data_IF_158005992603
#
_entry.id   IF_158005992603
#
_cell.length_a   1.000
_cell.length_b   1.000
_cell.length_c   1.000
_cell.angle_alpha   90.00
_cell.angle_beta   90.00
_cell.angle_gamma   90.00
#
_symmetry.space_group_name_H-M   'P 1'
#
loop_
_entity.id
_entity.type
_entity.pdbx_description
1 polymer ?
#
# COMPACT_ATOMS: atom_id res chain seq x y z
N UNK A 1 27.13 -28.03 -76.16
CA UNK A 1 26.27 -27.05 -75.53
C UNK A 1 25.09 -28.62 -74.85
N UNK A 2 25.34 -28.68 -73.81
CA UNK A 2 24.77 -29.87 -73.00
C UNK A 2 24.65 -28.96 -71.54
N UNK A 3 23.54 -28.09 -71.19
CA UNK A 3 22.95 -27.92 -69.74
C UNK A 3 23.08 -29.13 -68.88
N UNK A 4 23.79 -28.79 -67.95
CA UNK A 4 23.80 -30.35 -67.10
C UNK A 4 22.56 -29.37 -65.53
N UNK A 5 22.04 -29.93 -65.35
CA UNK A 5 20.81 -29.94 -64.38
C UNK A 5 21.48 -29.95 -62.65
N UNK A 6 21.32 -29.02 -61.89
CA UNK A 6 21.84 -28.89 -60.64
C UNK A 6 20.87 -29.53 -59.48
N UNK A 7 21.61 -30.64 -58.37
CA UNK A 7 20.54 -31.06 -57.97
C UNK A 7 20.15 -29.93 -56.58
N UNK A 8 19.06 -30.30 -56.28
CA UNK A 8 18.25 -29.10 -54.95
C UNK A 8 19.45 -29.85 -53.58
N UNK A 9 19.43 -28.23 -53.04
CA UNK A 9 20.36 -28.12 -51.39
C UNK A 9 18.80 -29.19 -50.67
N UNK A 10 19.52 -29.80 -49.93
CA UNK A 10 19.08 -30.73 -48.93
C UNK A 10 19.69 -29.95 -47.45
N UNK A 11 18.68 -29.51 -46.68
CA UNK A 11 19.11 -28.81 -45.50
C UNK A 11 19.22 -30.00 -44.34
N UNK A 12 20.32 -29.61 -43.72
CA UNK A 12 20.42 -30.89 -42.71
C UNK A 12 19.06 -30.68 -41.46
N UNK A 13 19.18 -32.03 -41.03
CA UNK A 13 18.36 -32.15 -39.66
C UNK A 13 18.80 -31.31 -38.67
N UNK A 14 18.12 -30.92 -37.55
CA UNK A 14 18.61 -30.34 -36.35
C UNK A 14 19.43 -31.32 -35.36
N UNK A 15 20.52 -30.63 -35.02
CA UNK A 15 21.57 -31.71 -33.89
C UNK A 15 19.83 -32.18 -32.57
N UNK A 16 19.79 -33.26 -32.19
CA UNK A 16 19.41 -34.44 -31.29
C UNK A 16 19.27 -33.10 -29.93
N UNK A 17 18.58 -32.68 -29.55
CA UNK A 17 18.02 -32.56 -27.97
C UNK A 17 18.58 -33.65 -27.32
N UNK A 18 19.86 -34.01 -26.68
CA UNK A 18 19.85 -35.50 -25.96
C UNK A 18 19.65 -35.00 -24.85
N UNK A 19 17.53 -35.55 -24.77
CA UNK A 19 17.09 -35.43 -23.38
C UNK A 19 17.53 -36.68 -22.47
N UNK A 20 18.72 -37.18 -22.40
CA UNK A 20 19.23 -37.86 -21.37
C UNK A 20 20.34 -36.98 -20.12
N UNK A 21 20.80 -35.35 -21.07
CA UNK A 21 21.67 -34.87 -20.15
C UNK A 21 20.80 -34.10 -19.22
N UNK A 22 19.83 -33.79 -19.71
CA UNK A 22 18.92 -32.92 -19.19
C UNK A 22 17.93 -33.54 -17.64
N UNK A 23 18.15 -35.17 -17.50
CA UNK A 23 18.18 -36.05 -16.64
C UNK A 23 18.87 -35.90 -15.52
N UNK A 24 20.12 -35.70 -15.83
CA UNK A 24 21.21 -35.89 -15.00
C UNK A 24 21.07 -35.04 -13.76
N UNK A 25 20.59 -33.49 -14.99
CA UNK A 25 20.55 -32.12 -13.40
C UNK A 25 19.65 -32.39 -12.40
N UNK A 26 18.70 -33.16 -12.63
CA UNK A 26 17.27 -32.90 -11.47
C UNK A 26 17.87 -33.86 -10.21
N UNK A 27 18.34 -34.93 -10.63
CA UNK A 27 18.70 -35.83 -9.76
C UNK A 27 20.24 -35.57 -8.29
N UNK A 28 20.70 -34.59 -8.79
CA UNK A 28 21.56 -34.09 -8.56
C UNK A 28 21.01 -32.78 -7.40
N UNK A 29 19.84 -32.32 -7.19
CA UNK A 29 19.02 -31.37 -5.98
C UNK A 29 18.77 -32.62 -4.99
N UNK A 30 19.47 -33.15 -4.29
CA UNK A 30 19.59 -33.20 -2.86
C UNK A 30 20.53 -33.11 -2.46
N UNK A 31 20.99 -32.22 -1.47
CA UNK A 31 21.80 -32.33 -0.48
C UNK A 31 23.04 -31.09 -0.69
N UNK A 32 22.49 -30.31 -1.35
CA UNK A 32 23.58 -28.82 -1.62
C UNK A 32 23.15 -28.26 -0.06
N UNK A 33 23.92 -27.77 1.03
CA UNK A 33 23.72 -27.18 2.26
C UNK A 33 24.83 -26.21 2.29
N UNK A 34 24.61 -24.98 1.66
CA UNK A 34 25.51 -24.32 1.28
C UNK A 34 26.60 -24.35 2.78
N UNK A 35 27.92 -24.30 3.08
CA UNK A 35 28.42 -23.44 4.63
C UNK A 35 27.41 -22.07 4.48
N UNK A 36 27.55 -22.77 6.23
CA UNK A 36 26.92 -21.47 6.59
C UNK A 36 28.17 -20.71 6.98
N UNK A 37 28.07 -19.71 6.07
CA UNK A 37 29.13 -18.39 5.97
C UNK A 37 28.20 -17.59 7.00
N UNK A 38 28.84 -17.38 7.86
CA UNK A 38 28.04 -16.27 9.11
C UNK A 38 28.00 -15.22 8.63
N UNK A 39 27.06 -14.38 7.76
CA UNK A 39 26.67 -13.52 7.16
C UNK A 39 26.73 -12.56 8.81
N UNK A 40 27.64 -10.95 8.29
CA UNK A 40 28.05 -10.31 9.51
C UNK A 40 26.60 -9.89 9.84
N UNK A 41 26.31 -9.67 11.02
CA UNK A 41 24.78 -9.48 11.60
C UNK A 41 24.70 -8.02 11.21
N UNK A 42 23.06 -7.95 10.11
CA UNK A 42 22.44 -7.28 9.53
C UNK A 42 22.32 -6.31 11.16
N UNK A 43 22.84 -4.78 11.14
CA UNK A 43 22.28 -4.37 12.40
C UNK A 43 20.86 -4.49 12.14
N UNK A 44 20.50 -4.63 13.44
CA UNK A 44 18.87 -4.83 13.81
C UNK A 44 18.04 -3.48 13.32
N UNK A 45 17.34 -3.99 12.12
CA UNK A 45 16.65 -2.54 12.13
C UNK A 45 15.89 -2.01 12.91
N UNK A 46 16.41 -0.59 13.57
CA UNK A 46 15.63 -0.32 14.67
C UNK A 46 14.11 -0.23 14.49
N UNK A 47 13.80 -1.43 15.22
CA UNK A 47 12.06 -1.77 15.43
C UNK A 47 11.68 -0.28 16.09
N UNK A 48 11.61 0.51 15.41
CA UNK A 48 10.99 1.99 16.37
C UNK A 48 9.62 1.15 16.86
N UNK A 49 9.93 0.89 18.54
CA UNK A 49 9.10 0.21 19.28
C UNK A 49 8.63 1.82 19.79
N UNK A 50 7.47 2.12 19.40
CA UNK A 50 6.25 2.52 19.85
C UNK A 50 5.48 1.48 20.70
N UNK A 51 6.25 1.44 21.85
CA UNK A 51 5.88 0.42 23.04
C UNK A 51 5.23 1.11 24.56
N UNK A 52 4.74 2.62 23.97
CA UNK A 52 3.88 3.20 24.78
C UNK A 52 2.38 2.70 23.93
N UNK A 53 1.07 2.43 25.36
CA UNK A 53 -0.07 2.70 25.04
C UNK A 53 -0.57 3.38 23.94
N UNK A 54 -1.06 3.26 22.97
CA UNK A 54 -1.66 3.65 22.17
C UNK A 54 -2.61 4.92 22.79
N UNK A 55 -1.93 6.30 22.29
CA UNK A 55 -2.73 7.06 22.93
C UNK A 55 -4.26 7.64 22.56
N UNK A 56 -5.09 7.93 23.76
CA UNK A 56 -7.03 7.71 23.38
C UNK A 56 -7.11 9.24 22.46
N UNK A 57 -7.85 9.08 21.70
CA UNK A 57 -7.73 9.82 20.81
C UNK A 57 -9.03 10.88 21.23
N UNK A 58 -8.47 12.24 20.36
CA UNK A 58 -9.57 13.37 21.69
C UNK A 58 -10.55 13.61 20.92
N UNK A 59 -10.68 12.91 19.98
CA UNK A 59 -12.29 12.67 19.12
C UNK A 59 -12.49 11.78 18.75
N UNK A 60 -14.05 11.31 18.64
CA UNK A 60 -14.25 10.33 17.69
C UNK A 60 -14.14 10.35 16.26
N UNK A 61 -14.14 11.67 15.47
CA UNK A 61 -14.01 12.16 14.19
C UNK A 61 -12.89 11.69 13.62
N UNK A 62 -12.44 10.75 12.47
CA UNK A 62 -10.89 11.19 11.87
C UNK A 62 -10.87 12.24 11.29
N UNK A 63 -9.39 12.58 11.63
CA UNK A 63 -9.09 13.52 11.12
C UNK A 63 -9.08 15.20 11.76
N UNK A 64 -10.18 14.74 13.26
CA UNK A 64 -10.50 16.31 13.78
C UNK A 64 -9.68 15.85 15.19
N UNK A 65 -8.68 16.42 15.68
CA UNK A 65 -8.39 16.51 16.50
C UNK A 65 -8.77 18.00 17.73
N UNK A 66 -8.62 17.72 18.83
CA UNK A 66 -8.63 18.44 19.73
C UNK A 66 -7.61 19.03 20.61
N UNK A 67 -7.09 20.32 19.96
CA UNK A 67 -6.18 20.88 20.67
C UNK A 67 -6.19 21.83 22.05
N UNK A 68 -5.93 21.77 23.28
CA UNK A 68 -6.22 22.35 24.61
C UNK A 68 -4.80 22.41 24.85
N UNK A 69 -4.26 23.77 25.00
CA UNK A 69 -3.21 24.18 25.40
C UNK A 69 -3.53 25.57 26.22
N UNK A 70 -2.91 25.47 27.26
CA UNK A 70 -3.11 26.14 28.48
C UNK A 70 -2.63 27.44 27.88
N UNK A 71 -2.54 28.83 28.47
CA UNK A 71 -1.83 29.94 28.48
C UNK A 71 -0.57 29.19 29.86
N UNK A 72 0.46 30.06 29.33
CA UNK A 72 1.41 30.10 30.38
C UNK A 72 3.03 30.26 30.42
N UNK A 73 4.23 29.81 31.00
CA UNK A 73 5.60 30.19 30.21
C UNK A 73 6.23 29.04 29.70
N UNK A 74 7.33 28.86 28.48
CA UNK A 74 8.01 28.32 28.09
C UNK A 74 9.62 28.15 28.82
N UNK A 75 9.82 26.72 29.12
CA UNK A 75 11.39 26.96 30.12
C UNK A 75 12.37 27.93 29.21
N UNK A 76 12.55 29.17 28.23
CA UNK A 76 13.19 30.11 27.32
C UNK A 76 12.65 31.14 28.37
N UNK A 77 11.29 31.19 28.89
CA UNK A 77 10.88 33.02 29.78
C UNK A 77 9.63 33.00 28.36
N UNK A 78 9.38 32.49 27.08
CA UNK A 78 8.39 33.34 26.45
C UNK A 78 7.12 32.31 26.56
N UNK A 79 5.90 33.67 26.83
CA UNK A 79 4.32 33.18 26.81
C UNK A 79 4.16 32.42 25.71
N UNK A 80 3.23 31.41 26.33
CA UNK A 80 2.61 30.91 25.52
C UNK A 80 1.25 31.10 25.82
N UNK A 81 0.58 31.46 24.64
CA UNK A 81 -0.86 31.93 24.42
C UNK A 81 -1.74 30.42 24.49
N UNK A 82 -2.80 31.14 25.45
CA UNK A 82 -3.66 29.58 25.24
C UNK A 82 -4.54 29.53 23.89
N UNK A 83 -4.46 28.06 23.95
CA UNK A 83 -4.83 27.55 22.31
C UNK A 83 -5.68 26.60 22.65
N UNK A 84 -7.11 26.82 22.29
CA UNK A 84 -8.12 25.87 22.59
C UNK A 84 -9.28 25.95 21.66
N UNK A 85 -9.10 24.56 21.12
CA UNK A 85 -9.82 24.24 19.53
C UNK A 85 -9.87 22.65 18.98
N UNK A 86 -10.38 23.04 17.75
CA UNK A 86 -10.06 22.05 16.84
C UNK A 86 -9.07 22.07 15.39
N UNK A 87 -8.17 21.16 15.46
CA UNK A 87 -7.41 21.28 14.15
C UNK A 87 -7.46 19.76 13.69
N UNK A 88 -8.55 20.40 11.76
CA UNK A 88 -8.76 19.36 11.43
C UNK A 88 -7.73 18.96 9.89
N UNK A 89 -7.41 17.94 9.84
CA UNK A 89 -6.60 17.48 8.64
C UNK A 89 -6.96 16.72 8.11
N UNK A 90 -7.36 17.02 6.58
CA UNK A 90 -7.28 15.97 5.22
C UNK A 90 -6.91 15.63 4.51
N UNK A 91 -5.86 14.22 4.26
CA UNK A 91 -5.17 13.94 3.06
C UNK A 91 -5.61 13.36 2.09
N UNK A 92 -5.38 13.75 0.95
CA UNK A 92 -5.41 13.03 -0.12
C UNK A 92 -5.18 13.28 -1.59
N UNK A 93 -4.06 12.11 -2.31
CA UNK A 93 -3.52 12.54 -3.20
C UNK A 93 -2.38 12.98 -3.15
N UNK A 94 -1.48 12.65 -1.97
CA UNK A 94 -0.77 13.67 -1.25
C UNK A 94 -0.82 15.05 -0.87
N UNK A 95 -1.77 15.27 -1.52
CA UNK A 95 -2.12 17.17 -1.20
C UNK A 95 -2.92 17.02 0.42
N UNK A 96 -2.58 18.36 0.92
CA UNK A 96 -2.99 18.43 2.64
C UNK A 96 -3.45 19.50 2.98
N UNK A 97 -4.63 19.50 3.11
CA UNK A 97 -5.94 20.41 3.87
C UNK A 97 -5.88 20.82 5.05
N UNK A 98 -5.77 21.38 6.11
CA UNK A 98 -5.73 21.91 7.39
C UNK A 98 -6.55 22.91 7.09
N UNK A 99 -7.06 22.48 8.75
CA UNK A 99 -7.65 24.39 9.08
C UNK A 99 -7.81 23.71 10.67
N UNK A 100 -8.16 25.22 11.07
CA UNK A 100 -8.17 25.06 12.78
C UNK A 100 -9.26 26.23 13.15
N UNK A 101 -10.12 25.92 14.32
CA UNK A 101 -11.17 26.35 14.42
C UNK A 101 -11.19 26.48 15.91
N UNK A 102 -10.56 27.65 16.40
CA UNK A 102 -10.59 27.97 17.48
C UNK A 102 -12.49 28.35 18.01
N UNK A 103 -11.98 27.95 19.89
CA UNK A 103 -13.39 28.40 20.63
C UNK A 103 -14.05 29.32 20.89
N UNK A 104 -12.92 30.40 20.89
CA UNK A 104 -13.37 31.67 20.99
C UNK A 104 -14.21 32.09 19.88
N UNK A 105 -13.58 32.06 18.95
CA UNK A 105 -13.96 32.17 17.33
C UNK A 105 -15.86 31.92 16.94
N UNK A 106 -15.83 30.43 17.62
CA UNK A 106 -16.75 29.68 17.34
C UNK A 106 -18.08 29.62 18.78
N UNK A 107 -17.48 30.95 19.79
CA UNK A 107 -18.21 30.43 20.78
C UNK A 107 -17.69 30.09 21.95
N UNK A 108 -18.18 28.19 21.53
CA UNK A 108 -17.64 27.29 22.51
C UNK A 108 -17.15 26.14 21.97
N UNK A 109 -17.04 25.39 22.70
CA UNK A 109 -16.25 23.85 22.14
C UNK A 109 -16.96 23.13 20.84
N UNK A 110 -18.74 23.28 21.40
CA UNK A 110 -19.43 22.37 20.89
C UNK A 110 -19.46 22.99 19.40
N UNK A 111 -19.48 23.91 19.31
CA UNK A 111 -20.21 25.02 18.15
C UNK A 111 -18.19 24.57 17.25
N UNK A 112 -17.56 24.72 17.52
CA UNK A 112 -15.99 24.67 17.09
C UNK A 112 -15.89 23.10 16.14
N UNK A 113 -16.44 21.89 17.18
CA UNK A 113 -16.41 21.01 16.60
C UNK A 113 -17.40 20.50 15.40
N UNK A 114 -17.95 21.07 15.49
CA UNK A 114 -19.47 20.96 14.64
C UNK A 114 -18.96 21.59 13.31
N UNK A 115 -18.55 22.98 13.14
CA UNK A 115 -17.49 24.17 12.27
C UNK A 115 -16.47 22.84 11.45
N UNK A 116 -15.93 22.52 12.73
CA UNK A 116 -14.49 21.68 12.10
C UNK A 116 -15.01 20.31 11.89
N UNK A 117 -16.31 19.62 11.92
CA UNK A 117 -16.92 18.67 10.99
C UNK A 117 -17.16 18.81 10.02
N UNK A 118 -18.41 19.87 9.83
CA UNK A 118 -18.77 20.34 8.06
C UNK A 118 -17.33 20.98 7.87
N UNK A 119 -17.12 21.28 7.91
CA UNK A 119 -15.27 21.55 7.21
C UNK A 119 -14.46 20.74 6.80
N UNK A 120 -14.91 19.43 7.25
CA UNK A 120 -14.15 18.48 7.22
C UNK A 120 -15.16 17.64 5.87
N UNK A 121 -16.16 17.49 6.38
CA UNK A 121 -17.33 16.93 5.15
C UNK A 121 -16.78 17.45 3.49
N UNK A 122 -17.35 18.79 4.07
CA UNK A 122 -17.52 19.47 2.59
C UNK A 122 -16.11 19.71 1.70
N UNK A 123 -14.92 19.72 2.42
CA UNK A 123 -13.69 19.48 2.07
C UNK A 123 -13.40 18.19 1.58
N UNK A 124 -13.79 17.13 1.66
CA UNK A 124 -13.48 15.67 1.60
C UNK A 124 -14.55 15.23 0.35
N UNK A 125 -15.57 15.82 0.08
CA UNK A 125 -16.05 15.68 -0.70
C UNK A 125 -15.96 16.55 -2.14
N UNK A 126 -15.24 17.59 -2.01
CA UNK A 126 -14.76 18.69 -2.82
C UNK A 126 -13.66 17.90 -3.32
N UNK A 127 -12.83 17.30 -2.76
CA UNK A 127 -11.67 16.63 -2.95
C UNK A 127 -11.94 15.39 -4.18
N UNK A 128 -12.95 14.72 -3.93
CA UNK A 128 -13.55 13.84 -4.78
C UNK A 128 -12.82 12.41 -3.54
N UNK A 129 -12.98 12.69 -1.99
CA UNK A 129 -12.25 11.90 -1.06
C UNK A 129 -13.69 10.94 -0.63
N UNK A 130 -13.26 9.39 -1.34
CA UNK A 130 -14.49 8.88 -0.29
C UNK A 130 -14.57 8.57 1.48
N UNK A 131 -15.81 9.65 2.11
CA UNK A 131 -16.20 9.35 3.33
C UNK A 131 -16.18 8.15 3.82
N UNK A 132 -14.94 8.13 4.88
CA UNK A 132 -14.83 6.65 5.50
C UNK A 132 -14.33 7.02 6.51
N UNK A 133 -14.41 6.47 7.38
CA UNK A 133 -13.97 6.15 9.00
C UNK A 133 -13.15 5.75 9.16
N UNK A 134 -12.38 4.78 7.95
CA UNK A 134 -10.76 4.64 8.33
C UNK A 134 -10.09 5.50 6.68
N UNK A 135 -8.24 4.95 7.06
CA UNK A 135 -7.70 5.85 6.45
C UNK A 135 -7.91 5.15 4.88
N UNK A 136 -7.82 6.04 3.94
CA UNK A 136 -8.10 5.74 2.45
C UNK A 136 -6.68 6.46 1.57
N UNK A 137 -6.09 5.75 1.66
CA UNK A 137 -4.80 6.17 0.52
C UNK A 137 -5.11 6.46 -1.02
N UNK A 138 -5.71 7.50 -1.49
CA UNK A 138 -5.11 8.26 -2.68
C UNK A 138 -4.29 7.54 -3.92
N UNK A 139 -2.75 7.39 -3.55
CA UNK A 139 -1.80 7.28 -4.40
C UNK A 139 -1.07 5.59 -4.09
N UNK A 140 -0.76 5.54 -5.14
CA UNK A 140 -0.02 4.21 -5.62
C UNK A 140 1.54 4.39 -5.00
N UNK A 141 2.34 3.81 -4.02
CA UNK A 141 3.29 3.66 -3.81
C UNK A 141 4.39 2.79 -4.01
N UNK A 142 3.76 1.38 -4.84
CA UNK A 142 3.79 0.12 -6.04
C UNK A 142 4.72 0.52 -7.10
N UNK A 143 5.71 -0.37 -7.00
CA UNK A 143 6.27 -0.76 -8.15
C UNK A 143 5.51 -0.72 -9.66
N UNK A 144 4.38 -0.89 -9.82
CA UNK A 144 3.74 -1.25 -10.45
C UNK A 144 2.46 0.41 -10.94
N UNK A 145 3.00 1.52 -10.52
CA UNK A 145 2.15 2.77 -10.04
C UNK A 145 0.96 2.08 -9.72
N UNK A 146 0.58 1.19 -9.26
CA UNK A 146 -0.93 0.68 -9.32
C UNK A 146 -1.52 0.86 -8.06
N UNK A 147 -2.40 1.33 -7.25
CA UNK A 147 -2.86 1.56 -6.00
C UNK A 147 -2.84 -0.04 -5.12
N UNK A 148 -2.26 -0.21 -4.19
CA UNK A 148 -2.11 -1.43 -3.46
C UNK A 148 -1.95 -3.16 -4.42
N UNK A 149 -1.02 -2.60 -5.49
CA UNK A 149 -0.77 -3.83 -6.78
C UNK A 149 0.35 -4.01 -6.65
N UNK A 150 1.49 -4.71 -6.36
CA UNK A 150 2.98 -4.56 -6.29
C UNK A 150 3.41 -5.94 -7.05
N UNK A 151 4.28 -6.13 -7.90
CA UNK A 151 5.29 -6.71 -8.52
C UNK A 151 5.85 -7.57 -7.36
N UNK A 152 6.09 -9.10 -7.59
CA UNK A 152 7.03 -9.78 -6.36
C UNK A 152 7.31 -10.94 -7.12
N UNK A 153 8.86 -11.30 -6.81
CA UNK A 153 8.85 -12.93 -7.40
C UNK A 153 8.75 -13.61 -6.04
N UNK A 154 8.20 -14.79 -6.11
CA UNK A 154 7.68 -16.16 -4.99
C UNK A 154 8.09 -17.17 -5.56
N UNK A 155 9.07 -17.85 -5.06
CA UNK A 155 9.59 -19.50 -5.27
C UNK A 155 10.08 -18.97 -6.68
N UNK A 156 10.52 -18.18 -7.43
CA UNK A 156 11.63 -17.89 -8.34
C UNK A 156 10.30 -17.65 -9.54
N UNK A 157 9.15 -17.53 -9.35
CA UNK A 157 7.95 -16.96 -10.27
C UNK A 157 7.34 -15.56 -10.42
N UNK A 158 7.17 -14.74 -11.02
CA UNK A 158 6.46 -13.53 -11.10
C UNK A 158 5.43 -13.40 -10.71
N UNK A 159 4.94 -12.59 -9.20
CA UNK A 159 3.56 -12.53 -9.50
C UNK A 159 3.39 -11.22 -9.19
N UNK A 160 1.85 -10.43 -9.62
CA UNK A 160 1.13 -9.76 -9.14
C UNK A 160 0.58 -9.96 -8.08
N UNK A 161 1.10 -9.38 -6.90
CA UNK A 161 0.13 -9.73 -5.27
C UNK A 161 -0.52 -8.33 -4.92
N UNK A 162 -1.62 -8.36 -4.66
CA UNK A 162 -2.62 -7.33 -4.80
C UNK A 162 -3.03 -7.32 -3.16
N UNK A 163 -2.94 -5.96 -2.17
CA UNK A 163 -3.45 -6.19 -0.99
C UNK A 163 -4.44 -5.26 -0.75
N UNK A 164 -5.36 -5.44 0.17
CA UNK A 164 -6.76 -4.47 1.08
C UNK A 164 -7.06 -4.73 2.20
N UNK A 165 -7.48 -3.71 2.77
CA UNK A 165 -8.35 -3.94 3.97
C UNK A 165 -9.92 -4.80 3.78
N UNK A 166 -10.11 -5.35 4.54
CA UNK A 166 -11.55 -5.51 4.34
C UNK A 166 -12.28 -4.89 5.43
N UNK A 167 -13.84 -5.39 5.35
CA UNK A 167 -14.65 -4.55 6.15
C UNK A 167 -14.48 -4.44 7.65
N UNK A 168 -14.37 -5.87 8.18
CA UNK A 168 -13.18 -5.70 9.67
C UNK A 168 -11.95 -5.02 9.91
N UNK A 169 -11.81 -4.53 8.98
CA UNK A 169 -10.13 -3.36 8.98
C UNK A 169 -8.68 -4.97 8.89
N UNK A 170 -9.13 -5.78 8.49
CA UNK A 170 -8.15 -6.96 8.37
C UNK A 170 -7.95 -7.04 6.75
N UNK A 171 -6.27 -7.12 7.39
CA UNK A 171 -5.41 -7.09 5.76
C UNK A 171 -5.84 -8.34 5.16
N UNK A 172 -5.98 -8.14 3.66
CA UNK A 172 -6.75 -9.36 3.16
C UNK A 172 -5.21 -9.29 1.44
N UNK A 173 -4.67 -10.16 1.27
CA UNK A 173 -3.95 -10.39 0.16
C UNK A 173 -4.33 -11.55 -0.93
N UNK A 174 -4.16 -11.28 -2.28
CA UNK A 174 -4.46 -12.53 -3.74
C UNK A 174 -3.18 -12.28 -4.26
N UNK A 175 -2.80 -13.22 -4.85
CA UNK A 175 -1.81 -13.02 -5.54
C UNK A 175 -1.99 -13.71 -7.26
N UNK A 176 -1.89 -13.45 -8.30
CA UNK A 176 -1.68 -13.51 -9.58
C UNK A 176 -0.32 -14.03 -10.17
N UNK A 177 -0.28 -15.10 -10.64
CA UNK A 177 0.90 -15.88 -11.47
C UNK A 177 1.26 -14.81 -12.75
N UNK A 178 2.23 -14.16 -13.07
CA UNK A 178 2.22 -13.78 -14.54
C UNK A 178 2.33 -14.98 -15.13
N UNK A 179 3.47 -15.57 -15.11
CA UNK A 179 3.57 -17.48 -16.06
C UNK A 179 2.50 -17.91 -16.58
N UNK A 180 1.51 -18.10 -15.55
CA UNK A 180 0.24 -18.92 -16.00
C UNK A 180 -0.70 -17.42 -16.66
N UNK A 181 -0.78 -16.24 -16.81
CA UNK A 181 -1.76 -15.84 -17.60
C UNK A 181 -1.31 -14.73 -18.67
N UNK A 182 0.09 -14.77 -18.23
CA UNK A 182 0.51 -13.70 -19.10
C UNK A 182 0.68 -12.05 -18.67
N UNK A 183 1.61 -11.06 -18.79
CA UNK A 183 1.91 -9.76 -17.84
C UNK A 183 0.61 -9.34 -17.86
N UNK A 184 -0.08 -9.04 -19.17
CA UNK A 184 -0.96 -8.09 -19.07
C UNK A 184 -2.33 -8.31 -18.39
N UNK A 185 -2.72 -9.44 -18.84
CA UNK A 185 -3.94 -10.50 -18.30
C UNK A 185 -3.99 -10.41 -16.63
N UNK A 186 -2.83 -10.83 -16.50
CA UNK A 186 -2.35 -10.99 -14.72
C UNK A 186 -2.64 -9.96 -14.03
N UNK A 187 -1.98 -8.41 -14.78
CA UNK A 187 -2.56 -7.15 -13.92
C UNK A 187 -4.02 -6.88 -13.92
N UNK A 188 -4.54 -7.10 -15.33
CA UNK A 188 -5.93 -6.67 -15.14
C UNK A 188 -6.72 -7.37 -14.51
N UNK A 189 -6.73 -8.81 -14.05
CA UNK A 189 -7.09 -9.19 -12.86
C UNK A 189 -6.66 -8.72 -11.51
N UNK A 190 -5.58 -8.12 -11.61
CA UNK A 190 -5.62 -7.83 -10.14
C UNK A 190 -5.69 -6.36 -10.02
N UNK A 191 -6.09 -5.65 -10.84
CA UNK A 191 -6.63 -4.34 -10.66
C UNK A 191 -8.64 -4.52 -10.63
N UNK A 192 -8.73 -5.89 -11.04
CA UNK A 192 -10.41 -6.38 -10.64
C UNK A 192 -10.49 -6.82 -9.22
N UNK A 193 -9.83 -7.56 -8.92
CA UNK A 193 -9.73 -7.84 -7.53
C UNK A 193 -9.21 -6.44 -6.54
N UNK A 194 -8.91 -6.03 -6.92
CA UNK A 194 -8.45 -4.48 -5.81
C UNK A 194 -9.97 -3.21 -5.94
N UNK A 195 -10.45 -3.53 -7.14
CA UNK A 195 -11.44 -2.64 -6.74
C UNK A 195 -12.70 -3.48 -6.71
N UNK A 196 -12.79 -4.90 -6.37
CA UNK A 196 -13.54 -5.15 -5.88
C UNK A 196 -13.63 -5.59 -4.50
N UNK A 197 -12.32 -5.33 -4.00
CA UNK A 197 -11.89 -5.32 -2.23
C UNK A 197 -12.16 -4.17 -1.66
N UNK A 198 -12.13 -3.11 -2.37
CA UNK A 198 -12.52 -1.50 -2.19
C UNK A 198 -13.53 -1.43 -2.10
N UNK A 199 -14.72 -1.63 -2.84
CA UNK A 199 -16.12 -1.74 -3.21
C UNK A 199 -16.86 -2.11 -1.97
N UNK A 200 -16.49 -3.41 -1.65
CA UNK A 200 -16.77 -3.97 -0.48
C UNK A 200 -16.75 -3.05 0.95
N UNK A 201 -15.27 -2.96 0.66
CA UNK A 201 -14.65 -1.94 2.28
C UNK A 201 -15.32 -0.77 2.15
N UNK A 202 -16.04 -0.30 1.03
CA UNK A 202 -17.01 1.22 1.42
C UNK A 202 -18.25 0.74 1.81
N UNK A 203 -18.73 -0.12 0.63
CA UNK A 203 -20.28 -0.66 1.32
C UNK A 203 -21.13 -1.41 2.50
N UNK A 204 -19.72 -2.14 2.78
CA UNK A 204 -20.06 -2.81 4.46
C UNK A 204 -19.59 -1.75 5.26
N UNK A 205 -20.96 -1.40 6.25
CA UNK A 205 -20.29 -0.76 7.75
C UNK A 205 -18.89 -1.76 8.22
N UNK A 206 -18.00 -1.49 9.29
CA UNK A 206 -16.88 -1.77 10.53
C UNK A 206 -18.97 -2.98 11.00
N UNK A 207 -18.23 -4.14 11.12
CA UNK A 207 -19.10 -4.64 12.06
C UNK A 207 -18.56 -4.10 13.37
N UNK A 208 -19.11 -3.64 14.76
CA UNK A 208 -18.99 -2.63 15.62
C UNK A 208 -18.34 -3.32 17.25
#
# INVERSE_FOLDING_TARGET
>A
MVLGDAPPFREAPPPDLDLRALRYDLDQQIDYQPPIVAEPPIPARRRRRNTGPARMKTTKYKGVTRIDRDAGRQPDGRRITATHGYMVRVFWRKERHQAFFSDLKYGDRLAALDAAVAWRDHTEARIGKPRTDRTVIGYANSNTGELGISRRTVCGHAVFEVAWRDPSGKARRTRYSIDKNGEKRALQKAKKARRLGELRRVQEPPER
#
